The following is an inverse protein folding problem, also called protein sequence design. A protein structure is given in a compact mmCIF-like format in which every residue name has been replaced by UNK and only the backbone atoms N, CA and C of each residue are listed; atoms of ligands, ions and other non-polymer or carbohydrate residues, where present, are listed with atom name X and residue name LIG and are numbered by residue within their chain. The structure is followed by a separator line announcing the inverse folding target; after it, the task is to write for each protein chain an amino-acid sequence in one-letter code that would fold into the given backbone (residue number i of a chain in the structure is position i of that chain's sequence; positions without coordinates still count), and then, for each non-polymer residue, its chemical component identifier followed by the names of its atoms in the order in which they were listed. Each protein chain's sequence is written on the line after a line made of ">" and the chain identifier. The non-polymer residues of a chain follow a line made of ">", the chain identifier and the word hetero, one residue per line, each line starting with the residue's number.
data_IF_267305505377
#
_entry.id   IF_267305505377
#
_cell.length_a   1.000
_cell.length_b   1.000
_cell.length_c   1.000
_cell.angle_alpha   90.00
_cell.angle_beta   90.00
_cell.angle_gamma   90.00
#
_symmetry.space_group_name_H-M   'P 1'
#
loop_
_entity.id
_entity.type
_entity.pdbx_description
1 polymer ?
#
# COMPACT_ATOMS: atom_id res chain seq x y z
N UNK A 1 -33.27 -11.11 -25.49
CA UNK A 1 -33.05 -10.12 -24.39
C UNK A 1 -31.91 -10.58 -23.35
N UNK A 2 -30.72 -10.42 -23.22
CA UNK A 2 -29.61 -10.68 -22.62
C UNK A 2 -30.30 -10.02 -21.13
N UNK A 3 -29.62 -10.75 -19.97
CA UNK A 3 -29.74 -10.72 -18.41
C UNK A 3 -28.40 -10.03 -18.78
N UNK A 4 -28.58 -8.60 -17.98
CA UNK A 4 -26.96 -7.77 -18.07
C UNK A 4 -26.78 -8.93 -16.59
N UNK A 5 -25.90 -9.85 -16.63
CA UNK A 5 -25.32 -10.31 -15.09
C UNK A 5 -25.18 -9.23 -14.63
N UNK A 6 -25.04 -8.91 -13.11
CA UNK A 6 -25.07 -7.49 -12.27
C UNK A 6 -23.98 -8.41 -11.77
N UNK A 7 -22.38 -7.70 -12.18
CA UNK A 7 -21.43 -8.45 -11.82
C UNK A 7 -20.88 -7.84 -10.19
N UNK A 8 -20.92 -9.01 -8.93
CA UNK A 8 -21.03 -8.51 -7.59
C UNK A 8 -19.40 -7.56 -7.67
N UNK A 9 -19.77 -6.98 -6.58
CA UNK A 9 -18.56 -5.90 -6.34
C UNK A 9 -17.31 -6.95 -5.66
N UNK A 10 -15.88 -6.34 -6.23
CA UNK A 10 -15.31 -7.03 -5.42
C UNK A 10 -15.15 -7.41 -3.96
N UNK A 11 -14.51 -8.04 -3.56
CA UNK A 11 -14.33 -8.59 -1.78
C UNK A 11 -13.24 -7.54 -1.83
N UNK A 12 -12.69 -7.53 -0.63
CA UNK A 12 -11.66 -6.40 0.09
C UNK A 12 -10.25 -7.07 -0.49
N UNK A 13 -10.31 -8.62 -0.22
CA UNK A 13 -9.07 -9.57 -1.35
C UNK A 13 -9.04 -9.30 -2.73
N UNK A 14 -10.11 -9.07 -3.52
CA UNK A 14 -10.06 -8.68 -4.89
C UNK A 14 -10.17 -7.40 -5.24
N UNK A 15 -10.24 -6.50 -4.28
CA UNK A 15 -9.87 -5.02 -4.59
C UNK A 15 -8.27 -4.55 -4.29
N UNK A 16 -7.94 -5.42 -3.56
CA UNK A 16 -6.44 -5.25 -3.17
C UNK A 16 -5.35 -6.18 -3.66
N UNK A 17 -5.76 -7.01 -4.87
CA UNK A 17 -5.17 -8.26 -5.13
C UNK A 17 -4.36 -7.00 -6.78
N UNK A 18 -3.17 -7.68 -6.50
CA UNK A 18 -2.28 -6.60 -8.03
C UNK A 18 -2.36 -7.49 -9.14
N UNK A 19 -2.11 -6.56 -10.57
CA UNK A 19 -1.46 -7.71 -11.54
C UNK A 19 -0.40 -6.89 -12.04
N UNK A 20 1.06 -7.71 -12.02
CA UNK A 20 2.00 -7.25 -11.99
C UNK A 20 2.16 -6.34 -14.01
N UNK A 21 2.91 -5.44 -14.07
CA UNK A 21 3.06 -4.89 -15.15
C UNK A 21 2.12 -3.20 -14.93
N UNK A 22 1.12 -3.46 -14.19
CA UNK A 22 0.16 -2.17 -14.17
C UNK A 22 1.30 -1.46 -13.94
N UNK A 23 1.23 -0.03 -14.02
CA UNK A 23 2.22 1.43 -13.71
C UNK A 23 1.51 2.30 -13.98
N UNK A 24 1.03 3.35 -13.16
CA UNK A 24 0.88 4.94 -13.24
C UNK A 24 1.55 5.25 -12.68
N UNK A 25 1.25 7.34 -13.06
CA UNK A 25 1.44 8.37 -12.21
C UNK A 25 0.26 8.68 -11.40
N UNK A 26 0.86 9.55 -10.67
CA UNK A 26 0.19 9.95 -9.62
C UNK A 26 -0.06 11.46 -9.70
N UNK A 27 -0.39 12.83 -9.28
CA UNK A 27 -0.70 14.38 -9.81
C UNK A 27 0.41 14.47 -8.72
N UNK A 28 1.02 13.68 -7.84
CA UNK A 28 2.02 14.56 -6.55
C UNK A 28 3.38 14.45 -8.00
N UNK A 29 3.52 13.55 -8.62
CA UNK A 29 4.45 13.51 -9.74
C UNK A 29 5.03 11.92 -9.64
N UNK A 30 4.84 11.01 -8.67
CA UNK A 30 5.09 10.28 -8.31
C UNK A 30 4.79 9.32 -9.31
N UNK A 31 5.38 7.73 -9.47
CA UNK A 31 4.65 6.64 -9.87
C UNK A 31 4.36 5.54 -9.36
N UNK A 32 3.80 3.98 -9.61
CA UNK A 32 3.51 3.12 -9.32
C UNK A 32 3.17 2.33 -10.32
N UNK A 33 4.17 1.30 -9.86
CA UNK A 33 4.01 -0.11 -10.48
C UNK A 33 4.58 -1.79 -9.74
N UNK A 34 3.15 -2.42 -10.22
CA UNK A 34 2.72 -3.48 -9.64
C UNK A 34 3.69 -4.53 -9.99
N UNK A 35 4.46 -5.37 -9.14
CA UNK A 35 5.87 -6.06 -9.35
C UNK A 35 5.57 -7.84 -8.70
N UNK A 36 5.69 -8.80 -9.51
CA UNK A 36 6.10 -10.06 -8.34
C UNK A 36 7.52 -10.61 -8.47
N UNK A 37 7.89 -10.30 -7.46
CA UNK A 37 9.75 -10.60 -7.29
C UNK A 37 9.44 -11.86 -5.91
N UNK A 38 10.92 -12.21 -5.79
CA UNK A 38 11.23 -13.00 -3.74
C UNK A 38 11.60 -12.21 -3.29
N UNK A 39 10.79 -12.46 -1.79
CA UNK A 39 10.70 -11.49 -0.85
C UNK A 39 10.60 -12.66 0.55
N UNK A 40 11.47 -12.38 1.05
CA UNK A 40 11.69 -13.66 2.23
C UNK A 40 11.73 -15.11 1.91
N UNK A 41 12.51 -15.65 0.76
CA UNK A 41 12.12 -16.66 -0.09
C UNK A 41 10.84 -17.22 -1.04
N UNK A 42 10.38 -15.92 -0.93
CA UNK A 42 8.47 -16.44 -1.04
C UNK A 42 8.34 -15.41 -2.36
N UNK A 43 8.05 -16.12 -3.46
CA UNK A 43 7.41 -14.95 -4.30
C UNK A 43 5.91 -14.10 -4.11
N UNK A 44 6.42 -12.76 -4.55
CA UNK A 44 5.76 -12.13 -3.44
C UNK A 44 4.47 -11.20 -4.55
N UNK A 45 3.20 -10.80 -4.86
CA UNK A 45 3.03 -9.40 -5.04
C UNK A 45 3.51 -8.14 -4.41
N UNK A 46 3.36 -7.26 -5.20
CA UNK A 46 4.17 -6.16 -4.20
C UNK A 46 3.58 -4.46 -5.36
N UNK A 47 4.03 -3.59 -4.92
CA UNK A 47 4.33 -2.41 -5.05
C UNK A 47 5.21 -1.35 -4.85
N UNK A 48 5.69 -1.17 -6.07
CA UNK A 48 6.38 -0.57 -6.07
C UNK A 48 6.46 1.30 -6.07
N UNK A 49 6.97 1.98 -5.13
CA UNK A 49 6.73 3.76 -5.02
C UNK A 49 8.06 4.24 -5.69
N UNK A 50 8.17 4.82 -7.13
CA UNK A 50 9.04 5.82 -7.30
C UNK A 50 8.76 7.39 -7.77
N UNK A 51 9.49 7.89 -7.21
CA UNK A 51 9.16 9.19 -6.66
C UNK A 51 9.41 9.65 -7.92
N UNK A 52 8.89 11.31 -8.00
CA UNK A 52 9.29 12.05 -9.59
C UNK A 52 10.58 12.34 -8.95
N UNK A 53 10.87 11.80 -10.67
CA UNK A 53 12.40 11.80 -10.63
C UNK A 53 13.00 10.36 -11.11
N UNK A 54 12.02 9.50 -11.16
CA UNK A 54 12.60 8.09 -10.84
C UNK A 54 13.24 7.09 -10.01
N UNK A 55 13.46 7.42 -9.40
CA UNK A 55 13.77 7.05 -7.44
C UNK A 55 12.76 6.32 -7.04
N UNK A 56 13.54 4.63 -7.15
CA UNK A 56 11.98 3.87 -6.66
C UNK A 56 12.84 3.83 -4.88
N UNK A 57 11.95 4.48 -4.42
CA UNK A 57 11.75 4.82 -2.88
C UNK A 57 11.53 3.17 -1.85
N UNK A 58 10.07 2.60 -2.50
CA UNK A 58 10.12 1.63 -1.95
C UNK A 58 9.39 0.58 -2.42
N UNK A 59 9.15 -1.14 -2.21
CA UNK A 59 8.28 -1.92 -2.27
C UNK A 59 7.56 -2.36 -1.26
N UNK A 60 6.62 -2.46 -1.03
CA UNK A 60 5.04 -2.77 -0.42
C UNK A 60 5.09 -4.26 -0.97
N UNK A 61 4.69 -5.10 0.19
CA UNK A 61 4.98 -6.57 -0.49
C UNK A 61 3.45 -7.41 0.23
N UNK A 62 2.33 -7.89 -0.38
CA UNK A 62 1.28 -8.72 0.57
C UNK A 62 1.33 -9.98 -0.41
N UNK A 63 0.38 -10.83 0.39
CA UNK A 63 -0.01 -12.27 0.12
C UNK A 63 -1.74 -12.46 0.13
N UNK A 64 -2.30 -13.15 -0.78
CA UNK A 64 -3.58 -13.00 -0.60
C UNK A 64 -3.72 -14.57 -0.96
N UNK A 65 -3.90 -15.16 0.57
CA UNK A 65 -4.47 -16.63 0.77
C UNK A 65 -5.85 -17.08 1.50
N UNK A 66 -6.10 -18.24 2.15
CA UNK A 66 -6.73 -18.51 2.72
C UNK A 66 -7.57 -17.44 3.68
N UNK A 67 -8.19 -16.56 2.90
CA UNK A 67 -9.08 -15.84 3.16
C UNK A 67 -8.92 -14.31 3.38
N UNK A 68 -7.41 -14.57 3.62
CA UNK A 68 -6.94 -13.20 3.91
C UNK A 68 -5.85 -12.40 3.45
N UNK A 69 -5.73 -10.66 3.40
CA UNK A 69 -4.55 -10.23 2.77
C UNK A 69 -3.71 -10.14 3.91
N UNK A 70 -2.12 -10.83 3.55
CA UNK A 70 -1.24 -10.85 4.69
C UNK A 70 -0.60 -9.02 3.89
N UNK A 71 0.18 -8.43 4.67
CA UNK A 71 0.74 -7.45 4.48
C UNK A 71 2.30 -8.50 4.81
N UNK A 72 3.30 -8.32 4.10
CA UNK A 72 4.52 -9.34 4.07
C UNK A 72 5.73 -8.31 4.70
N UNK A 73 5.43 -7.54 4.09
CA UNK A 73 7.02 -6.38 4.18
C UNK A 73 7.20 -5.34 3.87
N UNK A 74 8.10 -4.56 3.73
CA UNK A 74 8.55 -3.91 2.35
C UNK A 74 10.05 -3.69 2.54
N UNK A 75 10.84 -2.94 1.53
CA UNK A 75 12.12 -2.78 1.26
C UNK A 75 11.90 -1.33 0.75
N UNK A 76 13.21 -0.29 1.37
CA UNK A 76 12.97 1.22 1.04
C UNK A 76 14.85 0.79 0.70
N UNK A 77 14.80 1.80 -0.42
CA UNK A 77 15.70 1.95 -1.14
C UNK A 77 16.30 3.45 -0.82
N UNK A 78 17.65 3.66 -0.88
CA UNK A 78 18.61 4.48 -1.41
C UNK A 78 18.37 5.35 -3.19
N UNK A 79 18.81 6.41 -3.12
CA UNK A 79 18.49 7.15 -4.57
C UNK A 79 19.95 6.12 -4.96
N UNK A 80 20.85 5.94 -4.89
CA UNK A 80 21.34 4.41 -6.04
C UNK A 80 20.88 3.31 -6.19
N UNK A 81 19.78 2.97 -5.62
CA UNK A 81 18.60 1.48 -5.93
C UNK A 81 19.61 0.92 -4.93
N UNK A 82 20.50 1.41 -4.30
CA UNK A 82 20.90 -0.39 -3.18
C UNK A 82 19.70 0.03 -1.70
N UNK A 83 19.71 -1.41 -1.06
CA UNK A 83 18.82 -1.63 -0.16
C UNK A 83 19.14 -0.72 1.33
N UNK A 84 18.32 0.51 1.88
CA UNK A 84 18.26 1.30 2.92
C UNK A 84 17.84 0.18 4.37
N UNK A 85 16.80 -0.26 4.11
CA UNK A 85 15.92 -0.96 4.90
C UNK A 85 14.91 -2.12 4.69
N UNK A 86 15.29 -3.15 5.35
CA UNK A 86 14.10 -4.09 5.06
C UNK A 86 13.19 -4.49 6.44
N UNK A 87 11.64 -4.04 6.06
CA UNK A 87 10.77 -4.62 7.45
C UNK A 87 10.16 -5.94 6.79
N UNK A 88 10.31 -6.92 7.98
CA UNK A 88 9.47 -8.39 7.83
C UNK A 88 8.42 -7.78 8.71
N UNK A 89 6.95 -8.36 8.42
CA UNK A 89 6.14 -8.09 9.18
C UNK A 89 5.53 -10.10 9.61
N UNK A 90 5.21 -10.00 10.84
CA UNK A 90 4.67 -11.18 11.21
C UNK A 90 2.90 -11.35 10.38
N UNK A 91 2.82 -12.78 10.85
CA UNK A 91 1.38 -13.07 10.28
C UNK A 91 0.15 -12.44 10.12
N UNK A 92 0.12 -12.21 12.11
CA UNK A 92 -0.77 -11.11 12.66
C UNK A 92 -1.31 -10.36 11.68
N UNK A 93 -0.18 -9.26 10.56
CA UNK A 93 -0.60 -8.97 10.13
C UNK A 93 -1.66 -8.62 8.55
N UNK A 94 -2.64 -9.98 8.92
CA UNK A 94 -3.85 -9.93 8.29
C UNK A 94 -4.54 -9.15 8.33
N UNK A 95 -5.56 -9.25 7.00
CA UNK A 95 -6.79 -8.05 6.91
C UNK A 95 -7.63 -9.21 6.04
N UNK A 96 -8.78 -9.35 6.41
CA UNK A 96 -10.23 -10.73 6.09
C UNK A 96 -10.34 -10.20 4.79
N UNK A 97 -10.51 -11.18 3.55
CA UNK A 97 -10.59 -10.65 2.21
C UNK A 97 -12.03 -10.48 2.27
N UNK A 98 -12.79 -10.81 3.35
CA UNK A 98 -14.63 -10.55 3.07
C UNK A 98 -15.09 -9.79 4.43
N UNK A 99 -14.28 -8.62 4.71
CA UNK A 99 -14.68 -7.53 5.23
C UNK A 99 -16.26 -7.06 4.81
N UNK A 100 -17.37 -6.52 5.30
CA UNK A 100 -18.67 -6.18 5.13
C UNK A 100 -18.07 -4.23 5.12
N UNK A 101 -18.90 -4.02 4.64
CA UNK A 101 -19.26 -1.86 4.47
C UNK A 101 -19.29 -2.00 5.85
N UNK A 102 -19.02 -0.88 6.66
CA UNK A 102 -18.78 -0.37 8.07
C UNK A 102 -18.20 -1.36 8.84
N UNK A 103 -17.45 -2.38 8.25
CA UNK A 103 -16.77 -3.57 9.29
C UNK A 103 -14.95 -2.77 9.41
N UNK A 104 -14.77 -2.58 11.01
CA UNK A 104 -13.40 -2.30 11.35
C UNK A 104 -12.98 -3.56 11.48
N UNK A 105 -11.53 -3.27 11.45
CA UNK A 105 -10.46 -4.54 11.78
C UNK A 105 -9.56 -4.07 12.50
N UNK A 106 -8.97 -3.78 13.86
CA UNK A 106 -7.53 -3.96 14.08
C UNK A 106 -6.70 -4.95 14.25
N UNK A 107 -5.12 -4.35 13.35
CA UNK A 107 -4.44 -4.92 12.63
C UNK A 107 -3.39 -4.61 13.92
N UNK A 108 -2.87 -5.82 14.76
CA UNK A 108 -1.55 -5.81 15.74
C UNK A 108 -0.42 -6.83 15.30
N UNK A 109 0.88 -6.56 15.11
CA UNK A 109 1.77 -7.48 14.04
C UNK A 109 3.38 -6.67 14.81
N UNK A 110 4.54 -8.08 14.90
CA UNK A 110 5.60 -6.89 15.14
C UNK A 110 6.09 -7.26 13.44
N UNK A 111 6.85 -5.99 13.73
CA UNK A 111 7.65 -5.28 12.19
C UNK A 111 9.32 -5.71 13.10
N UNK A 112 9.70 -6.03 12.47
CA UNK A 112 11.21 -6.90 12.20
C UNK A 112 12.51 -5.95 10.94
N UNK A 113 12.87 -4.99 11.45
CA UNK A 113 13.29 -4.04 10.30
C UNK A 113 14.43 -4.43 10.68
N UNK A 114 15.41 -4.83 9.60
CA UNK A 114 16.75 -4.28 9.38
C UNK A 114 17.44 -3.66 8.39
N UNK A 115 18.07 -2.69 9.13
CA UNK A 115 18.63 -1.66 8.30
C UNK A 115 20.47 -1.59 7.97
N UNK A 116 20.43 -0.88 6.67
CA UNK A 116 22.08 -1.05 6.34
C UNK A 116 22.29 0.19 6.14
N UNK A 117 23.59 1.00 7.50
CA UNK A 117 24.08 2.14 7.46
C UNK A 117 25.07 2.15 6.43
N UNK A 118 24.98 3.02 5.52
CA UNK A 118 26.26 3.40 4.78
C UNK A 118 27.25 4.24 5.43
N UNK A 119 28.32 4.42 5.26
CA UNK A 119 29.15 5.07 5.65
C UNK A 119 29.38 6.93 5.53
N UNK A 120 29.04 7.56 5.98
CA UNK A 120 29.21 9.21 5.44
C UNK A 120 30.94 9.31 5.22
N UNK A 121 31.19 9.72 3.99
CA UNK A 121 32.07 10.28 3.33
C UNK A 121 33.28 11.00 4.28
N UNK A 122 34.58 10.41 5.02
CA UNK A 122 35.35 10.81 5.38
C UNK A 122 35.35 10.55 7.34
N UNK A 123 34.40 9.99 7.37
CA UNK A 123 34.00 9.10 8.69
C UNK A 123 34.38 7.67 9.30
N UNK A 124 33.92 7.27 8.22
CA UNK A 124 34.09 5.52 8.33
C UNK A 124 34.26 5.17 6.90
N UNK A 125 34.69 3.68 6.31
CA UNK A 125 34.24 2.90 5.06
C UNK A 125 33.72 1.85 5.26
N UNK A 126 33.38 1.44 7.02
CA UNK A 126 31.88 0.34 7.35
C UNK A 126 30.93 0.73 6.82
N UNK A 127 30.29 -0.52 5.93
CA UNK A 127 28.79 -0.78 5.99
C UNK A 127 28.70 -1.10 7.29
N UNK A 128 27.89 -1.06 8.34
CA UNK A 128 26.81 -1.89 8.92
C UNK A 128 25.39 -2.29 8.95
N UNK A 129 25.14 -3.02 9.98
CA UNK A 129 23.69 -3.66 9.67
C UNK A 129 23.12 -3.33 11.20
N UNK A 130 21.81 -2.95 10.91
CA UNK A 130 21.27 -3.07 12.51
C UNK A 130 19.66 -3.51 12.66
N UNK A 131 19.46 -4.72 13.50
CA UNK A 131 18.01 -5.47 13.28
C UNK A 131 17.73 -4.84 14.35
N UNK A 132 16.12 -4.46 14.59
CA UNK A 132 15.26 -4.32 15.45
C UNK A 132 14.13 -4.93 15.05
N UNK A 133 12.89 -5.09 16.40
CA UNK A 133 11.80 -5.49 16.37
C UNK A 133 11.06 -4.64 17.21
N UNK A 134 10.09 -4.05 16.54
CA UNK A 134 8.98 -3.45 16.85
C UNK A 134 7.14 -4.11 16.77
N UNK A 135 6.17 -3.74 18.31
CA UNK A 135 4.96 -3.96 17.87
C UNK A 135 4.76 -3.13 17.28
N UNK A 136 3.55 -3.00 15.93
CA UNK A 136 2.96 -2.23 15.23
C UNK A 136 1.23 -2.46 15.49
N UNK A 137 0.50 -1.15 15.37
CA UNK A 137 -0.89 -1.77 15.34
C UNK A 137 -1.31 -0.48 14.41
N UNK A 138 -2.83 -0.79 13.44
CA UNK A 138 -3.14 0.14 12.82
C UNK A 138 -4.59 -0.29 12.67
N UNK A 139 -5.85 0.31 12.63
CA UNK A 139 -6.98 0.19 12.28
C UNK A 139 -7.27 0.07 10.98
N UNK A 140 -8.23 -0.61 10.28
CA UNK A 140 -8.57 -0.47 9.22
C UNK A 140 -10.02 -0.93 8.83
N UNK A 141 -11.01 0.10 8.28
CA UNK A 141 -12.27 -0.06 8.43
C UNK A 141 -12.87 -0.02 6.95
N UNK A 142 -13.50 -1.11 6.35
CA UNK A 142 -13.63 -1.05 5.00
C UNK A 142 -15.22 -0.03 4.67
N UNK A 143 -15.29 1.05 3.96
CA UNK A 143 -16.42 1.93 4.02
C UNK A 143 -17.28 1.51 2.95
N UNK A 144 -16.77 0.58 1.70
CA UNK A 144 -17.90 -0.24 0.92
C UNK A 144 -17.42 0.52 -0.68
N UNK A 145 -17.84 0.71 -1.58
CA UNK A 145 -17.55 0.80 -2.61
C UNK A 145 -17.57 1.99 -3.45
N UNK A 146 -16.50 3.00 -3.94
CA UNK A 146 -16.90 4.18 -4.92
C UNK A 146 -16.73 3.80 -6.42
N UNK A 147 -17.37 4.85 -7.11
CA UNK A 147 -17.66 4.66 -8.64
C UNK A 147 -16.31 6.01 -8.86
N UNK A 148 -15.22 5.70 -9.36
CA UNK A 148 -14.08 6.86 -9.82
C UNK A 148 -13.77 6.33 -10.94
N UNK A 149 -13.77 8.27 -11.53
CA UNK A 149 -13.45 8.38 -13.43
C UNK A 149 -11.78 8.88 -12.54
N UNK A 150 -10.41 8.24 -12.69
CA UNK A 150 -9.41 8.70 -12.54
C UNK A 150 -8.68 8.10 -13.96
N UNK A 151 -7.08 8.88 -14.12
CA UNK A 151 -6.43 9.01 -15.51
C UNK A 151 -7.19 8.48 -16.71
N UNK A 152 -8.35 8.59 -16.95
CA UNK A 152 -9.06 8.28 -18.32
C UNK A 152 -9.67 6.88 -17.91
N UNK A 153 -9.80 6.30 -16.76
CA UNK A 153 -10.59 4.61 -16.13
C UNK A 153 -11.63 5.58 -15.71
N UNK A 154 -12.64 4.36 -15.67
CA UNK A 154 -13.75 4.09 -15.01
C UNK A 154 -12.99 2.69 -14.32
N UNK A 155 -13.51 3.29 -12.90
CA UNK A 155 -13.44 2.11 -11.39
C UNK A 155 -14.22 2.63 -11.15
N UNK A 156 -15.19 1.06 -11.70
CA UNK A 156 -17.14 1.33 -11.06
C UNK A 156 -17.50 0.94 -9.79
N UNK A 157 -16.20 0.30 -9.09
CA UNK A 157 -16.36 -0.39 -7.91
C UNK A 157 -14.90 -0.47 -6.49
N UNK A 158 -14.41 0.47 -6.77
CA UNK A 158 -13.02 0.83 -5.80
C UNK A 158 -13.78 0.79 -4.44
N UNK A 159 -12.83 0.00 -3.56
CA UNK A 159 -13.01 -0.36 -2.52
C UNK A 159 -12.21 0.82 -1.55
N UNK A 160 -13.06 1.81 -0.86
CA UNK A 160 -13.05 2.68 0.37
C UNK A 160 -12.58 1.85 1.55
N UNK A 161 -11.09 2.32 2.04
CA UNK A 161 -10.99 2.34 3.65
C UNK A 161 -10.36 3.63 3.99
N UNK A 162 -10.98 3.29 5.43
CA UNK A 162 -10.46 4.45 6.95
C UNK A 162 -9.38 3.86 6.96
N UNK A 163 -8.12 4.47 7.39
CA UNK A 163 -6.77 4.05 7.98
C UNK A 163 -6.83 5.08 8.86
N UNK A 164 -6.61 4.61 10.33
CA UNK A 164 -6.22 5.12 11.50
C UNK A 164 -4.97 4.12 12.17
N UNK A 165 -4.24 5.20 12.50
CA UNK A 165 -2.90 4.33 13.45
C UNK A 165 -1.78 3.75 13.42
N UNK A 166 -1.57 4.24 11.32
CA UNK A 166 -0.51 3.77 10.84
C UNK A 166 0.63 4.26 11.33
N UNK A 167 1.84 3.73 11.49
CA UNK A 167 2.72 4.42 12.01
C UNK A 167 2.80 4.62 13.53
N UNK A 168 1.84 3.87 14.04
CA UNK A 168 1.82 3.89 15.78
C UNK A 168 1.42 5.65 16.81
N UNK A 169 1.30 6.70 15.43
CA UNK A 169 1.26 8.11 16.25
C UNK A 169 0.20 8.88 15.04
N UNK A 170 -1.22 7.95 15.56
CA UNK A 170 -2.26 9.37 15.44
C UNK A 170 -2.33 10.51 16.73
N UNK A 171 -2.74 11.64 16.38
CA UNK A 171 -3.17 12.53 17.74
C UNK A 171 -4.70 12.60 16.57
N UNK A 172 -5.18 12.23 17.63
CA UNK A 172 -7.33 12.70 17.60
C UNK A 172 -7.63 11.94 16.93
N UNK A 173 -8.22 11.88 15.66
CA UNK A 173 -8.96 11.68 14.53
C UNK A 173 -8.04 11.31 13.43
N UNK A 174 -6.57 11.67 13.34
CA UNK A 174 -6.14 11.60 11.83
C UNK A 174 -6.10 10.08 11.53
N UNK A 175 -5.86 10.30 10.49
CA UNK A 175 -6.06 9.16 9.36
C UNK A 175 -5.61 9.40 8.00
N UNK A 176 -6.08 8.57 7.33
CA UNK A 176 -6.49 8.34 5.70
C UNK A 176 -7.40 7.47 5.28
N UNK A 177 -7.74 8.09 4.42
CA UNK A 177 -8.85 7.62 3.41
C UNK A 177 -7.82 6.92 1.85
N UNK A 178 -8.20 5.79 1.70
CA UNK A 178 -7.41 4.65 0.75
C UNK A 178 -8.74 4.34 -0.21
N UNK A 179 -8.41 4.17 -1.48
CA UNK A 179 -9.03 3.63 -2.04
C UNK A 179 -8.26 2.92 -3.18
N UNK A 180 -8.83 1.38 -2.99
CA UNK A 180 -7.79 0.18 -3.50
C UNK A 180 -8.81 -0.49 -5.23
N UNK A 181 -8.20 -0.58 -6.19
CA UNK A 181 -9.20 -0.83 -7.25
C UNK A 181 -8.22 -2.52 -7.54
N UNK A 182 -9.16 -3.20 -8.17
CA UNK A 182 -8.74 -4.48 -8.49
C UNK A 182 -7.45 -4.75 -9.55
N UNK A 183 -6.75 -5.47 -9.01
CA UNK A 183 -5.03 -5.35 -9.91
C UNK A 183 -4.22 -4.16 -10.31
N UNK A 184 -4.48 -2.71 -9.60
CA UNK A 184 -4.34 -1.90 -9.24
C UNK A 184 -3.49 -1.13 -8.08
N UNK A 185 -4.31 -1.74 -7.11
CA UNK A 185 -3.58 -1.69 -5.76
C UNK A 185 -4.72 -0.26 -5.02
N UNK A 186 -3.49 0.45 -4.20
CA UNK A 186 -4.12 2.08 -4.06
C UNK A 186 -4.10 3.19 -5.33
N UNK A 187 -5.14 3.32 -5.59
CA UNK A 187 -5.69 4.54 -6.77
C UNK A 187 -5.57 5.76 -6.34
N UNK A 188 -6.25 5.91 -5.23
CA UNK A 188 -6.13 7.50 -4.69
C UNK A 188 -6.31 7.14 -2.65
N UNK A 189 -5.72 8.11 -2.08
CA UNK A 189 -5.16 8.86 -1.02
C UNK A 189 -6.16 9.89 -0.58
N UNK A 190 -6.61 10.14 0.38
CA UNK A 190 -6.87 11.56 1.33
C UNK A 190 -6.06 11.57 2.62
N UNK A 191 -6.03 12.46 3.39
CA UNK A 191 -5.02 12.49 4.23
C UNK A 191 -6.23 13.26 5.51
N UNK A 192 -6.78 12.43 6.44
CA UNK A 192 -7.32 13.36 7.49
C UNK A 192 -6.52 14.35 8.31
N UNK A 193 -7.02 15.38 8.72
CA UNK A 193 -5.95 15.77 9.66
C UNK A 193 -6.80 15.77 11.65
N UNK A 194 -6.52 15.97 12.56
CA UNK A 194 -6.57 15.58 13.48
C UNK A 194 -8.21 15.57 14.43
N UNK A 195 -8.90 15.97 13.38
CA UNK A 195 -10.34 16.38 13.60
C UNK A 195 -11.43 15.56 12.88
N UNK A 196 -10.39 14.69 11.95
CA UNK A 196 -11.02 14.17 10.96
C UNK A 196 -12.03 14.57 9.39
N UNK A 197 -11.83 15.85 9.48
CA UNK A 197 -11.69 16.67 8.08
C UNK A 197 -10.42 16.14 7.16
N UNK A 198 -11.43 15.98 5.91
CA UNK A 198 -10.27 15.34 4.84
C UNK A 198 -9.31 17.20 4.41
N UNK A 199 -8.02 16.82 4.21
CA UNK A 199 -7.06 17.47 3.02
C UNK A 199 -7.13 17.48 1.81
N UNK A 200 -8.18 18.20 1.28
CA UNK A 200 -7.74 17.90 -0.39
C UNK A 200 -6.25 18.50 -0.91
N UNK A 201 -5.24 19.52 -0.19
CA UNK A 201 -4.49 19.55 -0.58
C UNK A 201 -3.18 18.27 -0.96
N UNK A 202 -3.59 17.43 0.14
CA UNK A 202 -2.81 16.49 0.31
C UNK A 202 -3.48 15.13 -0.30
N UNK A 203 -4.36 15.10 -1.06
CA UNK A 203 -4.99 14.20 -1.99
C UNK A 203 -3.83 13.86 -3.19
N UNK A 204 -3.67 12.59 -3.02
CA UNK A 204 -2.41 11.62 -4.09
C UNK A 204 -3.32 10.87 -4.95
N UNK A 205 -3.36 10.98 -6.37
CA UNK A 205 -5.03 10.03 -6.97
C UNK A 205 -3.53 9.92 -8.31
N UNK A 206 -4.19 8.89 -8.81
CA UNK A 206 -3.77 8.71 -10.43
C UNK A 206 -4.51 9.25 -11.30
N UNK A 207 -3.42 9.83 -11.91
CA UNK A 207 -3.43 10.67 -12.83
C UNK A 207 -3.50 10.16 -14.61
N UNK A 208 -2.25 8.99 -14.96
CA UNK A 208 -2.36 8.59 -15.99
C UNK A 208 -1.83 6.94 -15.92
N UNK A 209 -2.41 6.09 -16.76
CA UNK A 209 -2.30 4.98 -16.59
C UNK A 209 -1.21 4.74 -17.80
N UNK A 210 0.00 4.39 -17.48
CA UNK A 210 1.51 4.04 -17.94
C UNK A 210 1.61 2.87 -18.93
N UNK A 211 1.06 2.06 -18.08
CA UNK A 211 1.04 0.45 -18.22
C UNK A 211 -0.24 -0.04 -18.22
N UNK A 212 -0.88 -0.94 -18.88
CA UNK A 212 -1.72 -2.02 -18.29
C UNK A 212 -1.85 -3.15 -19.14
N UNK A 213 -1.50 -4.61 -18.61
CA UNK A 213 -1.38 -5.83 -19.69
C UNK A 213 -3.11 -6.30 -20.16
#
# INVERSE_FOLDING_TARGET
>A
MAVASVQAAPTVGECMELTTGIKFSKNNGDAQINVEELFEGKKQKGTQLILNGGVLLATSYQDIRDGQVFLTGNVHYNEDGTVRSKNVYTPQSAIPANMRPGQEVRVQFSDTQTSTHYPLAGLSDKITTSTRTDERNFSITFLGWERLELGGRRFPDACKFELHDVGGKSKGKSGEYVWYAQGYGVIMTDKLDKNGDVQPAYRIALTKIISAP
#
